data_IF_471706570835
#
_entry.id   IF_471706570835
#
_cell.length_a   1.000
_cell.length_b   1.000
_cell.length_c   1.000
_cell.angle_alpha   90.00
_cell.angle_beta   90.00
_cell.angle_gamma   90.00
#
_symmetry.space_group_name_H-M   'P 1'
#
loop_
_entity.id
_entity.type
_entity.pdbx_description
1 polymer ?
#
# COMPACT_ATOMS: atom_id res chain seq x y z
N UNK A 1 -35.03 -9.31 -5.00
CA UNK A 1 -33.84 -9.13 -4.03
C UNK A 1 -33.65 -9.96 -3.48
N UNK A 2 -32.52 -10.31 -3.07
CA UNK A 2 -32.04 -11.37 -2.28
C UNK A 2 -31.34 -10.83 -1.16
N UNK A 3 -32.11 -10.80 0.13
CA UNK A 3 -31.09 -10.41 1.27
C UNK A 3 -30.24 -11.63 1.56
N UNK A 4 -28.86 -11.07 0.72
CA UNK A 4 -28.11 -12.16 1.75
C UNK A 4 -27.64 -11.74 3.23
N UNK A 5 -27.81 -12.84 4.21
CA UNK A 5 -27.39 -12.22 5.45
C UNK A 5 -26.25 -11.48 5.69
N UNK A 6 -25.89 -9.89 6.45
CA UNK A 6 -25.10 -9.56 6.48
C UNK A 6 -24.01 -9.91 7.50
N UNK A 7 -24.24 -11.03 8.27
CA UNK A 7 -24.31 -11.75 9.33
C UNK A 7 -23.03 -12.58 9.26
N UNK A 8 -22.00 -12.87 7.96
CA UNK A 8 -21.07 -13.65 7.83
C UNK A 8 -20.19 -13.31 6.85
N UNK A 9 -20.06 -12.03 6.36
CA UNK A 9 -19.18 -11.21 5.68
C UNK A 9 -17.92 -11.35 6.50
N UNK A 10 -16.95 -11.83 5.64
CA UNK A 10 -15.26 -12.00 6.46
C UNK A 10 -14.90 -10.83 6.73
N UNK A 11 -14.26 -10.34 7.48
CA UNK A 11 -13.66 -9.13 8.13
C UNK A 11 -13.14 -8.12 6.74
N UNK A 12 -11.78 -9.49 6.32
CA UNK A 12 -11.25 -8.89 4.96
C UNK A 12 -11.36 -10.16 3.57
N UNK A 13 -11.67 -9.83 2.33
CA UNK A 13 -11.39 -10.80 1.18
C UNK A 13 -10.08 -11.09 0.96
N UNK A 14 -9.86 -11.82 1.71
CA UNK A 14 -8.22 -12.28 1.82
C UNK A 14 -7.74 -12.43 0.00
N UNK A 15 -8.18 -12.90 -1.24
CA UNK A 15 -7.98 -13.14 -2.31
C UNK A 15 -7.66 -11.25 -2.96
N UNK A 16 -8.89 -10.73 -2.35
CA UNK A 16 -9.05 -9.52 -3.27
C UNK A 16 -7.62 -8.47 -2.25
N UNK A 17 -7.52 -8.72 -1.43
CA UNK A 17 -6.55 -8.45 -0.76
C UNK A 17 -5.32 -8.69 -1.01
N UNK A 18 -4.64 -9.57 -1.33
CA UNK A 18 -3.85 -10.03 -1.63
C UNK A 18 -3.40 -9.65 -3.06
N UNK A 19 -4.23 -10.10 -3.95
CA UNK A 19 -4.14 -9.25 -5.57
C UNK A 19 -4.06 -7.96 -5.77
N UNK A 20 -4.88 -7.04 -4.51
CA UNK A 20 -4.68 -6.01 -5.08
C UNK A 20 -3.47 -5.30 -4.34
N UNK A 21 -2.71 -5.97 -2.98
CA UNK A 21 -1.21 -5.63 -2.84
C UNK A 21 -0.16 -6.07 -3.67
N UNK A 22 -0.18 -6.95 -3.76
CA UNK A 22 0.51 -8.10 -5.11
C UNK A 22 0.97 -7.11 -6.31
N UNK A 23 0.08 -6.62 -6.86
CA UNK A 23 -0.03 -5.74 -8.25
C UNK A 23 0.96 -4.39 -8.14
N UNK A 24 0.95 -3.89 -6.70
CA UNK A 24 1.44 -2.29 -6.70
C UNK A 24 3.07 -2.67 -5.84
N UNK A 25 3.08 -4.21 -5.35
CA UNK A 25 4.31 -4.06 -4.48
C UNK A 25 5.30 -5.15 -5.49
N UNK A 26 5.00 -5.46 -6.71
CA UNK A 26 5.68 -6.01 -7.55
C UNK A 26 5.89 -4.60 -8.44
N UNK A 27 5.23 -3.68 -9.01
CA UNK A 27 5.32 -2.30 -9.44
C UNK A 27 6.73 -1.63 -9.03
N UNK A 28 6.49 -1.56 -7.88
CA UNK A 28 7.22 -0.40 -7.15
C UNK A 28 8.52 -1.58 -6.56
N UNK A 29 8.48 -2.77 -6.00
CA UNK A 29 9.34 -3.58 -5.51
C UNK A 29 10.34 -3.79 -7.02
N UNK A 30 9.87 -4.25 -8.04
CA UNK A 30 10.18 -4.46 -9.60
C UNK A 30 11.36 -2.93 -10.02
N UNK A 31 10.83 -1.82 -9.95
CA UNK A 31 11.47 -1.01 -9.96
C UNK A 31 12.55 -0.13 -9.29
N UNK A 32 12.42 -0.29 -7.94
CA UNK A 32 13.66 -0.47 -6.82
C UNK A 32 14.80 -1.10 -7.10
N UNK A 33 14.20 -2.11 -7.06
CA UNK A 33 15.31 -3.10 -7.74
C UNK A 33 16.14 -3.28 -8.88
N UNK A 34 15.28 -3.00 -9.46
CA UNK A 34 16.38 -2.85 -11.11
C UNK A 34 16.91 -1.46 -11.19
N UNK A 35 16.41 -0.22 -10.23
CA UNK A 35 17.24 0.86 -10.70
C UNK A 35 18.09 0.78 -9.95
N UNK A 36 18.47 -0.12 -8.34
CA UNK A 36 19.20 -0.09 -7.61
C UNK A 36 20.38 -0.62 -8.21
N UNK A 37 20.15 -1.73 -9.09
CA UNK A 37 20.71 -2.92 -9.81
C UNK A 37 21.57 -1.82 -10.93
N UNK A 38 21.23 -1.12 -10.88
CA UNK A 38 22.01 -0.25 -12.28
C UNK A 38 22.89 0.79 -11.27
N UNK A 39 23.30 0.78 -9.96
CA UNK A 39 23.73 1.89 -9.78
C UNK A 39 22.94 2.96 -8.90
N UNK A 40 21.59 3.04 -9.38
CA UNK A 40 21.23 4.39 -8.66
C UNK A 40 20.26 4.44 -7.17
N UNK A 41 20.57 3.92 -6.19
CA UNK A 41 20.06 3.44 -4.79
C UNK A 41 19.67 5.10 -4.38
N UNK A 42 19.19 5.84 -5.04
CA UNK A 42 18.88 7.39 -4.76
C UNK A 42 17.16 7.27 -5.39
N UNK A 43 16.78 6.13 -5.82
CA UNK A 43 15.30 5.77 -6.38
C UNK A 43 14.31 5.74 -4.99
N UNK A 44 15.18 5.17 -3.86
CA UNK A 44 14.46 4.70 -2.45
C UNK A 44 14.31 6.06 -2.15
N UNK A 45 14.50 7.42 -2.29
CA UNK A 45 14.10 8.62 -1.71
C UNK A 45 12.84 9.33 -2.48
N UNK A 46 12.50 8.56 -3.51
CA UNK A 46 10.98 8.04 -4.06
C UNK A 46 9.86 7.48 -3.68
N UNK A 47 10.26 6.81 -2.36
CA UNK A 47 9.11 5.75 -1.59
C UNK A 47 7.66 6.69 -1.07
N UNK A 48 8.64 7.82 -0.60
CA UNK A 48 7.07 8.85 -0.38
C UNK A 48 6.10 9.17 -1.64
N UNK A 49 6.68 9.06 -2.70
CA UNK A 49 5.77 9.00 -4.17
C UNK A 49 4.69 7.32 -4.65
N UNK A 50 5.42 6.57 -3.81
CA UNK A 50 5.10 4.85 -3.86
C UNK A 50 3.93 5.15 -2.96
N UNK A 51 3.92 5.62 -1.50
CA UNK A 51 2.81 5.55 -0.90
C UNK A 51 1.24 6.19 -1.42
N UNK A 52 1.36 7.18 -2.61
CA UNK A 52 0.17 7.33 -3.33
C UNK A 52 -0.45 5.60 -4.30
N UNK A 53 -0.05 4.83 -4.50
CA UNK A 53 -0.39 3.92 -4.90
C UNK A 53 -1.26 2.94 -3.91
N UNK A 54 -1.12 3.37 -2.74
CA UNK A 54 -2.18 2.89 -1.64
C UNK A 54 -3.41 3.27 -2.29
N UNK A 55 -3.64 4.59 -2.79
CA UNK A 55 -4.92 5.16 -3.39
C UNK A 55 -5.79 4.06 -4.59
N UNK A 56 -4.91 4.03 -5.56
CA UNK A 56 -5.57 2.56 -6.70
C UNK A 56 -5.58 1.64 -5.96
N UNK A 57 -5.21 1.23 -5.05
CA UNK A 57 -4.82 -0.21 -4.19
C UNK A 57 -6.15 -0.41 -3.38
N UNK A 58 -7.01 0.55 -2.86
CA UNK A 58 -8.02 0.73 -1.88
C UNK A 58 -9.20 0.60 -2.93
N UNK A 59 -8.99 1.21 -4.00
CA UNK A 59 -9.94 1.07 -4.92
C UNK A 59 -10.07 -0.54 -5.81
N UNK A 60 -9.12 -0.82 -6.20
CA UNK A 60 -9.31 -2.36 -6.98
C UNK A 60 -9.31 -3.29 -5.60
N UNK A 61 -9.26 -3.10 -4.27
CA UNK A 61 -9.45 -4.46 -3.39
C UNK A 61 -11.38 -4.44 -3.50
N UNK A 62 -11.99 -3.00 -3.32
CA UNK A 62 -13.24 -3.09 -3.32
C UNK A 62 -13.75 -3.98 -4.84
N UNK A 63 -12.95 -3.25 -5.98
CA UNK A 63 -13.45 -3.85 -6.90
C UNK A 63 -12.94 -5.31 -7.04
N UNK A 64 -12.06 -6.01 -6.33
CA UNK A 64 -11.93 -7.42 -6.43
C UNK A 64 -12.79 -8.18 -5.46
N UNK A 65 -13.29 -7.62 -4.88
CA UNK A 65 -14.05 -8.03 -3.41
C UNK A 65 -15.60 -8.24 -4.16
N UNK A 66 -15.97 -7.46 -5.27
CA UNK A 66 -17.40 -8.46 -6.12
C UNK A 66 -18.18 -7.88 -5.29
N UNK A 67 -18.34 -6.70 -4.58
CA UNK A 67 -19.75 -6.78 -3.79
C UNK A 67 -19.99 -6.68 -2.32
N UNK A 68 -18.99 -7.70 -1.91
CA UNK A 68 -18.55 -7.87 -0.68
C UNK A 68 -17.38 -7.16 -0.39
N UNK A 69 -17.05 -6.02 0.15
CA UNK A 69 -15.72 -5.41 0.95
C UNK A 69 -15.60 -6.02 2.10
N UNK A 70 -16.57 -6.39 2.73
CA UNK A 70 -16.30 -6.47 4.31
C UNK A 70 -17.38 -5.88 4.92
N UNK A 71 -17.51 -5.60 6.40
CA UNK A 71 -18.65 -5.12 6.81
C UNK A 71 -17.90 -3.58 7.32
N UNK A 72 -16.58 -3.59 7.20
CA UNK A 72 -16.01 -2.05 7.83
C UNK A 72 -15.28 -1.43 5.99
N UNK A 73 -15.75 -1.18 4.94
CA UNK A 73 -15.05 -1.30 3.63
C UNK A 73 -13.60 -0.42 3.94
N UNK A 74 -13.76 0.95 4.74
CA UNK A 74 -12.61 1.73 5.30
C UNK A 74 -11.76 0.75 5.93
N UNK A 75 -11.83 0.06 7.17
CA UNK A 75 -11.12 -0.56 8.09
C UNK A 75 -10.38 -1.85 6.79
N UNK A 76 -10.52 -2.28 5.55
CA UNK A 76 -10.37 -3.45 5.44
C UNK A 76 -8.81 -2.60 3.83
N UNK A 77 -10.05 -1.36 3.27
CA UNK A 77 -9.03 -0.46 2.62
C UNK A 77 -7.47 -0.28 3.43
N UNK A 78 -7.86 0.22 4.64
CA UNK A 78 -6.89 0.68 5.39
C UNK A 78 -5.54 -0.13 5.74
N UNK A 79 -6.29 -1.30 5.98
CA UNK A 79 -5.17 -2.40 6.14
C UNK A 79 -4.60 -2.94 5.20
N UNK A 80 -4.97 -2.83 3.64
CA UNK A 80 -4.23 -3.01 2.38
C UNK A 80 -3.23 -2.02 2.52
N UNK A 81 -3.97 -0.39 2.48
CA UNK A 81 -2.63 1.03 2.57
C UNK A 81 -1.69 0.50 3.69
N UNK A 82 -1.93 0.34 4.94
CA UNK A 82 -0.82 -0.14 6.25
C UNK A 82 0.34 -1.12 5.82
N UNK A 83 -0.20 -2.08 4.99
CA UNK A 83 0.69 -3.30 5.27
C UNK A 83 1.62 -3.20 3.51
N UNK A 84 0.88 -2.31 2.64
CA UNK A 84 1.67 -1.48 1.32
C UNK A 84 2.65 -0.64 1.43
N UNK A 85 1.95 0.59 2.71
CA UNK A 85 3.18 1.36 3.37
C UNK A 85 3.95 0.59 4.52
N UNK A 86 3.88 -0.40 5.02
CA UNK A 86 5.35 -1.28 5.96
C UNK A 86 6.25 -1.93 4.40
N UNK A 87 5.80 -2.81 3.70
CA UNK A 87 6.47 -3.55 2.22
C UNK A 87 7.52 -2.38 1.96
N UNK A 88 7.10 -1.63 1.78
CA UNK A 88 7.60 0.14 0.82
C UNK A 88 8.95 0.78 2.03
N UNK A 89 8.41 0.69 3.12
CA UNK A 89 9.26 1.35 4.62
C UNK A 89 10.28 0.25 4.64
N UNK A 90 10.12 -0.71 4.83
CA UNK A 90 10.97 -1.96 4.90
C UNK A 90 11.65 -2.24 3.54
N UNK A 91 11.25 -2.46 2.51
CA UNK A 91 12.37 -2.08 1.04
C UNK A 91 12.82 -0.84 1.18
N UNK A 92 12.52 0.33 1.71
CA UNK A 92 13.25 1.49 2.06
C UNK A 92 14.72 1.10 2.73
N UNK A 93 14.41 0.63 3.99
CA UNK A 93 15.39 0.06 5.47
C UNK A 93 16.08 -0.54 4.71
N UNK A 94 16.02 -1.84 3.79
CA UNK A 94 16.84 -2.57 3.75
C UNK A 94 17.86 -2.71 2.47
N UNK A 95 17.29 -1.23 1.37
CA UNK A 95 18.47 -0.87 0.25
C UNK A 95 19.15 -0.05 1.00
N UNK A 96 18.48 0.84 1.98
CA UNK A 96 19.13 1.76 2.40
C UNK A 96 20.52 1.02 3.17
N UNK A 97 20.43 0.34 3.73
CA UNK A 97 21.18 -0.16 5.17
C UNK A 97 22.47 -0.87 3.88
N UNK A 98 21.93 -1.67 3.03
CA UNK A 98 22.70 -2.31 2.14
C UNK A 98 23.95 -1.11 1.53
N UNK A 99 23.45 -0.21 0.65
CA UNK A 99 23.83 0.82 -0.25
C UNK A 99 24.17 2.60 0.08
N UNK A 100 23.54 2.76 1.58
CA UNK A 100 24.70 3.83 2.18
C UNK A 100 24.56 3.62 3.87
N UNK A 101 25.74 2.61 3.63
CA UNK A 101 26.21 2.59 5.40
C UNK A 101 26.20 3.73 6.28
N UNK A 102 25.95 4.31 7.17
CA UNK A 102 26.28 5.33 7.90
C UNK A 102 27.43 5.46 8.37
N UNK A 103 27.65 6.93 8.31
CA UNK A 103 29.23 7.00 8.90
C UNK A 103 29.28 7.25 10.34
N UNK A 104 29.80 6.45 11.15
CA UNK A 104 29.55 6.48 12.34
C UNK A 104 30.51 8.14 13.23
N UNK A 105 31.12 8.67 12.24
CA UNK A 105 31.31 10.01 12.82
C UNK A 105 30.56 11.20 12.64
N UNK A 106 29.58 10.79 12.13
CA UNK A 106 28.84 11.85 11.40
C UNK A 106 27.71 11.97 12.75
N UNK A 107 28.39 12.72 14.06
CA UNK A 107 27.47 13.01 15.30
C UNK A 107 26.79 13.90 15.13
N UNK A 108 25.11 14.08 15.66
CA UNK A 108 23.96 14.99 15.48
C UNK A 108 23.59 14.53 13.78
N UNK A 109 23.63 13.29 13.16
CA UNK A 109 22.51 13.94 11.84
C UNK A 109 21.31 12.46 11.96
N UNK A 110 20.63 12.29 11.14
CA UNK A 110 19.30 11.15 11.31
C UNK A 110 20.49 10.20 10.46
N UNK A 111 20.19 9.36 11.10
CA UNK A 111 21.37 7.69 10.23
C UNK A 111 19.75 7.56 9.53
N UNK A 112 20.31 6.79 8.18
CA UNK A 112 19.49 6.11 7.67
C UNK A 112 18.51 4.92 8.18
N UNK A 113 18.76 4.27 9.04
CA UNK A 113 17.83 3.37 10.02
C UNK A 113 16.79 4.80 10.88
N UNK A 114 16.84 5.81 11.48
CA UNK A 114 16.20 6.84 11.56
C UNK A 114 14.80 7.11 10.38
N UNK A 115 15.54 7.43 9.18
CA UNK A 115 15.32 8.13 8.11
C UNK A 115 14.04 6.68 7.70
N UNK A 116 14.79 5.69 7.94
CA UNK A 116 13.59 4.07 7.13
C UNK A 116 12.49 4.02 8.40
N UNK A 117 13.07 4.21 9.82
CA UNK A 117 11.68 4.15 10.61
C UNK A 117 10.54 4.97 10.40
N UNK A 118 10.93 6.55 9.70
CA UNK A 118 10.09 7.72 9.72
C UNK A 118 9.38 7.18 8.50
N UNK A 119 9.66 6.29 7.52
CA UNK A 119 9.29 5.90 6.31
C UNK A 119 8.12 4.93 6.88
N UNK A 120 8.81 3.85 6.96
CA UNK A 120 8.03 2.72 7.53
C UNK A 120 6.17 3.50 8.59
N UNK A 121 6.52 4.46 10.08
CA UNK A 121 5.74 4.70 10.56
C UNK A 121 4.74 6.06 9.70
N UNK A 122 5.18 6.57 9.20
CA UNK A 122 4.37 7.88 8.06
C UNK A 122 4.26 6.89 6.85
N UNK A 123 4.56 6.01 6.41
CA UNK A 123 4.61 5.11 5.22
C UNK A 123 3.09 4.89 5.26
N UNK A 124 2.97 3.99 6.91
CA UNK A 124 1.96 2.83 6.92
C UNK A 124 0.89 3.82 7.57
N UNK A 125 0.56 4.96 8.10
CA UNK A 125 -0.33 5.87 8.28
C UNK A 125 -1.15 6.77 7.15
N UNK A 126 0.00 7.20 6.49
CA UNK A 126 -0.53 8.00 5.05
C UNK A 126 -1.29 6.58 3.84
N UNK A 127 -0.66 5.56 3.93
CA UNK A 127 -1.14 4.33 2.96
C UNK A 127 -2.27 4.18 3.25
N UNK A 128 -2.68 3.98 4.71
CA UNK A 128 -3.84 3.11 5.44
C UNK A 128 -4.88 4.09 5.25
N UNK A 129 -4.40 5.82 5.03
CA UNK A 129 -5.45 6.71 5.08
C UNK A 129 -6.11 6.91 3.54
N UNK A 130 -4.66 6.69 3.34
CA UNK A 130 -5.46 6.79 1.82
C UNK A 130 -6.38 5.38 1.16
N UNK A 131 -5.78 4.62 1.23
CA UNK A 131 -6.42 3.08 1.03
C UNK A 131 -7.40 3.07 1.50
N UNK A 132 -8.12 3.20 2.95
CA UNK A 132 -8.76 3.33 3.48
C UNK A 132 -10.12 4.20 3.31
N UNK A 133 -9.61 5.32 3.09
CA UNK A 133 -10.81 6.53 1.76
C UNK A 133 -11.25 6.01 0.80
N UNK A 134 -10.21 5.63 -0.05
CA UNK A 134 -10.80 5.06 -1.31
C UNK A 134 -11.21 3.75 -1.00
N UNK A 135 -11.04 2.78 -0.69
CA UNK A 135 -12.38 1.53 -0.14
C UNK A 135 -13.59 2.42 0.04
N UNK A 136 -13.70 3.15 1.01
CA UNK A 136 -14.68 3.87 1.55
C UNK A 136 -15.71 4.56 0.38
N UNK A 137 -14.94 5.17 0.09
CA UNK A 137 -15.91 5.71 -1.36
C UNK A 137 -15.97 4.94 -2.55
N UNK A 138 -15.08 3.76 -2.60
CA UNK A 138 -15.36 2.79 -3.81
C UNK A 138 -16.63 2.07 -3.21
N UNK A 139 -16.99 1.75 -2.35
CA UNK A 139 -18.22 0.76 -1.48
C UNK A 139 -19.34 1.54 -1.91
N UNK A 140 -18.89 3.26 -1.23
CA UNK A 140 -20.11 3.49 -1.35
C UNK A 140 -20.38 3.51 -2.75
N UNK A 141 -20.11 3.88 -4.00
CA UNK A 141 -20.14 3.77 -5.47
C UNK A 141 -21.21 2.74 -5.95
N UNK A 142 -20.43 1.84 -5.30
CA UNK A 142 -20.90 0.24 -5.85
C UNK A 142 -22.22 0.23 -5.16
N UNK A 143 -22.66 0.46 -3.94
CA UNK A 143 -23.91 0.45 -3.12
C UNK A 143 -25.15 1.43 -3.84
N UNK A 144 -24.40 2.65 -5.12
CA UNK A 144 -25.29 3.48 -5.46
C UNK A 144 -25.35 2.78 -7.23
N UNK A 145 -24.90 1.57 -7.34
CA UNK A 145 -24.62 0.80 -8.36
C UNK A 145 -23.97 1.59 -9.67
N UNK A 146 -22.80 2.47 -9.18
CA UNK A 146 -22.11 2.11 -10.42
C UNK A 146 -21.17 1.09 -10.25
N UNK A 147 -20.69 0.57 -11.52
CA UNK A 147 -19.76 -0.25 -11.92
C UNK A 147 -18.58 0.09 -11.87
N UNK A 148 -17.25 -0.89 -10.55
CA UNK A 148 -16.39 -0.13 -10.12
C UNK A 148 -15.14 -0.77 -11.42
N UNK A 149 -13.86 0.56 -12.07
CA UNK A 149 -13.46 -0.43 -12.65
C UNK A 149 -11.77 -0.63 -11.95
N UNK A 150 -11.32 -1.65 -12.37
CA UNK A 150 -10.16 -2.01 -11.97
C UNK A 150 -9.28 -1.51 -12.36
N UNK A 151 -8.04 -0.80 -11.99
CA UNK A 151 -6.97 -0.27 -12.56
C UNK A 151 -6.01 -1.00 -12.50
N UNK A 152 -5.48 -1.50 -13.79
CA UNK A 152 -4.27 -2.85 -14.02
C UNK A 152 -3.42 -1.79 -14.69
N UNK A 153 -2.16 -2.16 -14.23
CA UNK A 153 -0.60 -1.36 -14.62
C UNK A 153 -0.82 -2.36 -16.45
N UNK A 154 -0.54 -1.92 -16.85
CA UNK A 154 -0.33 -3.24 -18.07
C UNK A 154 0.98 -2.57 -18.69
#
# INVERSE_FOLDING_TARGET
MNYQPVLKQPLIHIPAFLRSLSMWVILWGGTVFFLVYQGQPGIICMTPLAWLLAVPAGLNYVAFAEGKPGRIPFLAGAMVGATLGLLFGLLCWGVGAYTMPDDPAATGRLTMRDIALIFIGVGMVIAALLSGMMAHRAALQQRRGKILTVINAK
#
